data_IF_716576459526
#
_entry.id   IF_716576459526
#
_cell.length_a   1.000
_cell.length_b   1.000
_cell.length_c   1.000
_cell.angle_alpha   90.00
_cell.angle_beta   90.00
_cell.angle_gamma   90.00
#
_symmetry.space_group_name_H-M   'P 1'
#
loop_
_entity.id
_entity.type
_entity.pdbx_description
1 polymer ?
#
# COMPACT_ATOMS: atom_id res chain seq x y z
N UNK A 1 2.44 10.74 -19.52
CA UNK A 1 3.19 9.05 -19.70
C UNK A 1 4.54 9.39 -18.81
N UNK A 2 5.49 10.09 -19.65
CA UNK A 2 6.94 10.33 -19.32
C UNK A 2 7.14 10.51 -17.80
N UNK A 3 6.83 11.71 -17.39
CA UNK A 3 6.65 11.81 -16.32
C UNK A 3 6.07 10.64 -15.04
N UNK A 4 5.13 10.29 -15.73
CA UNK A 4 4.78 9.47 -14.59
C UNK A 4 5.17 8.17 -14.29
N UNK A 5 5.98 7.49 -15.20
CA UNK A 5 6.51 6.32 -15.30
C UNK A 5 8.00 7.02 -14.71
N UNK A 6 8.32 7.83 -15.11
CA UNK A 6 9.41 8.78 -14.21
C UNK A 6 9.50 8.47 -13.10
N UNK A 7 8.76 8.77 -12.22
CA UNK A 7 8.33 8.71 -10.98
C UNK A 7 8.23 7.58 -10.45
N UNK A 8 7.53 6.28 -11.20
CA UNK A 8 7.21 5.02 -10.95
C UNK A 8 8.64 4.12 -11.23
N UNK A 9 9.37 4.48 -11.75
CA UNK A 9 10.92 4.02 -11.30
C UNK A 9 11.09 3.70 -10.16
N UNK A 10 10.70 4.15 -9.50
CA UNK A 10 11.20 4.49 -7.87
C UNK A 10 10.12 3.64 -7.11
N UNK A 11 8.74 4.41 -7.66
CA UNK A 11 7.65 3.29 -6.47
C UNK A 11 6.37 2.91 -7.44
N UNK A 12 6.16 1.97 -7.47
CA UNK A 12 4.94 1.22 -8.42
C UNK A 12 3.52 1.03 -7.63
N UNK A 13 2.45 1.36 -7.75
CA UNK A 13 1.30 1.08 -6.74
C UNK A 13 0.26 0.48 -8.06
N UNK A 14 -0.36 -0.21 -7.50
CA UNK A 14 -1.78 -1.13 -7.96
C UNK A 14 -2.43 -1.36 -6.66
N UNK A 15 -3.80 -1.66 -7.08
CA UNK A 15 -4.97 -1.53 -6.16
C UNK A 15 -5.55 -3.00 -7.04
N UNK A 16 -6.57 -3.99 -5.75
CA UNK A 16 -7.49 -4.81 -5.96
C UNK A 16 -8.49 -4.78 -5.22
N UNK A 17 -9.44 -4.67 -5.89
CA UNK A 17 -11.02 -4.66 -4.90
C UNK A 17 -11.43 -6.03 -4.71
N UNK A 18 -12.05 -6.30 -3.55
CA UNK A 18 -13.00 -7.31 -3.78
C UNK A 18 -14.08 -7.00 -2.54
N UNK A 19 -14.73 -8.04 -2.75
CA UNK A 19 -16.25 -8.19 -1.71
C UNK A 19 -15.17 -7.91 -0.46
N UNK A 20 -14.16 -8.07 0.11
CA UNK A 20 -13.77 -7.99 1.36
C UNK A 20 -12.72 -6.54 2.12
N UNK A 21 -12.55 -6.40 0.78
CA UNK A 21 -12.19 -4.94 0.50
C UNK A 21 -11.12 -4.42 -0.32
N UNK A 22 -10.15 -3.95 -0.36
CA UNK A 22 -9.22 -3.27 -1.09
C UNK A 22 -7.41 -3.20 -0.52
N UNK A 23 -6.67 -3.93 -1.17
CA UNK A 23 -5.56 -4.30 -1.02
C UNK A 23 -4.50 -3.61 -2.22
N UNK A 24 -3.83 -2.55 -1.26
CA UNK A 24 -2.94 -1.49 -2.27
C UNK A 24 -1.70 -2.03 -1.92
N UNK A 25 -0.83 -2.44 -3.19
CA UNK A 25 0.10 -2.71 -3.28
C UNK A 25 1.27 -2.12 -4.01
N UNK A 26 2.69 -1.84 -2.80
CA UNK A 26 3.65 -0.71 -3.28
C UNK A 26 5.14 -1.68 -3.53
N UNK A 27 5.73 -1.34 -4.28
CA UNK A 27 6.84 -2.07 -4.47
C UNK A 27 7.94 -0.70 -5.06
N UNK A 28 9.07 -1.16 -4.56
CA UNK A 28 10.22 -0.11 -4.97
C UNK A 28 10.61 0.64 -3.96
N UNK A 29 10.43 1.97 -4.12
CA UNK A 29 11.08 2.81 -3.27
C UNK A 29 10.37 3.80 -2.76
N UNK A 30 9.92 4.29 -1.79
CA UNK A 30 9.07 5.70 -1.19
C UNK A 30 9.76 6.57 -0.72
N UNK A 31 9.72 7.67 -0.84
CA UNK A 31 10.44 8.72 -0.81
C UNK A 31 9.71 10.07 -0.67
N UNK A 32 10.66 11.00 -0.70
CA UNK A 32 9.91 12.15 -0.89
C UNK A 32 9.38 12.72 -1.92
N UNK A 33 9.30 12.40 -3.07
CA UNK A 33 9.10 12.58 -4.44
C UNK A 33 8.06 11.53 -4.87
N UNK A 34 7.48 10.45 -4.04
CA UNK A 34 6.44 9.87 -4.17
C UNK A 34 5.79 9.54 -3.53
N UNK A 35 5.79 10.15 -1.76
CA UNK A 35 4.99 9.59 -0.78
C UNK A 35 3.48 10.14 -0.70
N UNK A 36 3.72 11.46 -1.40
CA UNK A 36 2.40 12.03 -1.44
C UNK A 36 1.43 11.31 -2.28
N UNK A 37 2.03 10.78 -3.26
CA UNK A 37 0.92 9.62 -4.35
C UNK A 37 0.65 8.70 -3.49
N UNK A 38 1.20 7.65 -2.60
CA UNK A 38 0.79 7.36 -2.01
C UNK A 38 -0.43 7.31 -0.73
N UNK A 39 -0.60 8.23 -0.33
CA UNK A 39 -1.45 9.00 0.55
C UNK A 39 -2.83 9.24 -0.09
N UNK A 40 -2.52 10.16 -1.64
CA UNK A 40 -3.69 10.31 -2.35
C UNK A 40 -4.03 9.04 -3.10
N UNK A 41 -3.40 8.06 -3.30
CA UNK A 41 -3.75 7.06 -3.86
C UNK A 41 -4.74 5.74 -2.86
N UNK A 42 -4.32 5.57 -1.61
CA UNK A 42 -5.00 5.76 -0.59
C UNK A 42 -6.18 6.12 -0.35
N UNK A 43 -6.03 7.20 -0.02
CA UNK A 43 -7.54 8.13 -0.18
C UNK A 43 -8.36 7.81 -1.05
N UNK A 44 -8.32 8.21 -2.56
CA UNK A 44 -9.07 7.44 -2.84
C UNK A 44 -9.91 5.66 -2.85
N UNK A 45 -9.12 4.92 -2.41
CA UNK A 45 -9.30 3.79 -2.48
C UNK A 45 -10.72 3.42 -1.05
N UNK A 46 -10.50 4.70 -0.14
CA UNK A 46 -11.30 4.66 0.85
C UNK A 46 -13.04 4.62 0.71
N UNK A 47 -12.95 5.69 -0.38
CA UNK A 47 -14.43 5.85 -0.46
C UNK A 47 -14.97 4.28 -1.17
N UNK A 48 -14.31 3.19 -1.59
CA UNK A 48 -14.89 2.03 -2.08
C UNK A 48 -14.53 0.96 -1.47
N UNK A 49 -13.85 0.16 -0.56
CA UNK A 49 -13.60 -0.06 0.51
C UNK A 49 -14.00 0.00 1.60
N UNK A 50 -14.32 -1.03 2.95
CA UNK A 50 -14.52 -1.10 4.44
C UNK A 50 -13.47 -1.50 4.89
N UNK A 51 -12.73 -2.11 4.34
CA UNK A 51 -11.20 -2.65 4.79
C UNK A 51 -10.00 -2.14 3.60
N UNK A 52 -8.72 -1.65 3.90
CA UNK A 52 -8.00 -1.37 3.79
C UNK A 52 -6.45 -2.03 3.84
N UNK A 53 -5.85 -3.05 3.05
CA UNK A 53 -4.60 -3.51 3.17
C UNK A 53 -3.41 -2.83 2.41
N UNK A 54 -2.56 -2.38 3.37
CA UNK A 54 -0.99 -1.98 2.30
C UNK A 54 -0.44 -2.61 2.67
N UNK A 55 0.11 -3.44 1.24
CA UNK A 55 0.73 -4.51 0.90
C UNK A 55 2.42 -4.08 0.45
N UNK A 56 3.23 -3.65 1.47
CA UNK A 56 4.36 -2.88 1.95
C UNK A 56 5.56 -4.31 1.43
N UNK A 57 5.61 -4.79 1.42
CA UNK A 57 6.44 -6.48 1.23
C UNK A 57 7.78 -5.77 0.08
N UNK A 58 7.16 -5.13 -1.03
CA UNK A 58 7.88 -4.98 -2.01
C UNK A 58 8.59 -3.75 -2.16
N UNK A 59 8.61 -2.86 -1.04
CA UNK A 59 9.38 -1.87 -0.39
C UNK A 59 10.22 -2.29 -0.32
N UNK A 60 11.84 -2.01 -1.08
CA UNK A 60 12.72 -2.27 -0.68
C UNK A 60 13.76 -0.39 -0.11
N UNK A 61 13.04 0.35 0.42
CA UNK A 61 13.45 1.88 0.89
C UNK A 61 12.21 2.31 0.85
N UNK A 62 12.12 3.02 2.44
CA UNK A 62 11.41 3.79 2.80
C UNK A 62 11.94 5.06 3.25
N UNK A 63 12.13 6.13 3.06
CA UNK A 63 12.47 7.26 4.08
C UNK A 63 11.30 7.71 5.08
N UNK A 64 11.81 8.85 5.65
CA UNK A 64 10.55 9.96 6.60
C UNK A 64 9.18 10.33 5.78
N UNK A 65 9.59 10.60 4.82
CA UNK A 65 8.55 10.80 4.14
C UNK A 65 7.39 10.04 3.67
N UNK A 66 8.05 8.91 3.96
CA UNK A 66 6.99 7.54 2.97
C UNK A 66 6.30 7.58 4.70
N UNK A 67 7.17 7.20 5.70
CA UNK A 67 6.32 7.51 6.70
C UNK A 67 4.99 7.96 7.46
N UNK A 68 5.02 9.42 6.90
CA UNK A 68 4.26 10.48 6.81
C UNK A 68 3.46 10.37 6.03
N UNK A 69 3.35 9.78 4.87
CA UNK A 69 2.45 9.50 4.10
C UNK A 69 1.85 8.04 5.05
N UNK A 70 2.25 7.01 5.47
CA UNK A 70 1.78 5.71 6.10
C UNK A 70 0.95 6.87 7.08
N UNK A 71 1.57 7.17 7.96
CA UNK A 71 0.43 8.05 9.20
C UNK A 71 -0.47 9.19 8.59
N UNK A 72 -0.87 9.66 7.45
CA UNK A 72 -1.79 10.80 6.76
C UNK A 72 -2.97 9.29 6.18
N UNK A 73 -2.11 8.02 5.84
CA UNK A 73 -3.36 6.92 5.90
C UNK A 73 -4.48 6.84 6.84
N UNK A 74 -3.43 6.98 8.24
CA UNK A 74 -3.89 6.16 9.43
C UNK A 74 -5.19 7.15 9.69
N UNK A 75 -4.76 8.51 9.45
CA UNK A 75 -5.84 9.64 9.71
C UNK A 75 -6.89 9.39 8.74
N UNK A 76 -6.85 9.52 7.80
CA UNK A 76 -7.85 9.47 6.87
C UNK A 76 -8.98 8.28 7.24
N UNK A 77 -8.41 6.77 7.17
CA UNK A 77 -8.72 5.73 7.35
C UNK A 77 -9.79 5.84 8.91
N UNK A 78 -8.97 6.86 9.81
CA UNK A 78 -9.73 6.81 11.09
C UNK A 78 -10.62 7.61 10.79
N UNK A 79 -10.66 8.47 10.00
CA UNK A 79 -12.00 9.91 10.13
C UNK A 79 -12.95 8.68 9.52
N UNK A 80 -12.50 8.10 8.22
CA UNK A 80 -13.93 7.36 7.85
C UNK A 80 -14.35 5.90 8.52
N UNK A 81 -14.04 5.73 9.69
CA UNK A 81 -13.87 4.68 10.76
C UNK A 81 -13.73 3.44 9.66
N UNK A 82 -12.85 3.46 9.09
CA UNK A 82 -12.14 2.74 8.08
C UNK A 82 -11.02 1.38 9.01
N UNK A 83 -11.30 0.45 8.67
CA UNK A 83 -9.96 -0.44 9.18
C UNK A 83 -8.96 -0.62 8.61
N UNK A 84 -8.12 -0.25 8.61
CA UNK A 84 -6.59 -0.67 7.79
C UNK A 84 -5.50 -1.36 8.57
N UNK A 85 -4.77 -2.03 7.10
CA UNK A 85 -3.33 -2.86 8.16
C UNK A 85 -2.51 -1.87 7.13
N UNK A 86 -1.37 -2.73 7.67
CA UNK A 86 -0.03 -2.64 6.78
C UNK A 86 0.84 -3.86 6.87
N UNK A 87 1.41 -4.52 5.54
CA UNK A 87 2.43 -6.01 5.58
C UNK A 87 3.49 -5.20 5.60
N UNK A 88 4.56 -5.02 6.54
CA UNK A 88 5.77 -4.08 6.25
C UNK A 88 6.66 -5.24 5.69
N UNK A 89 7.66 -4.14 4.56
CA UNK A 89 8.77 -4.99 4.48
C UNK A 89 10.11 -5.22 5.71
N UNK A 90 11.53 -5.45 5.23
CA UNK A 90 11.97 -4.98 6.51
C UNK A 90 12.76 -3.76 6.59
N UNK A 91 12.39 -2.97 5.26
CA UNK A 91 13.04 -1.91 4.95
C UNK A 91 11.72 -1.00 6.23
N UNK A 92 10.50 -1.03 5.77
CA UNK A 92 9.38 -0.74 6.75
C UNK A 92 9.32 -1.15 8.02
N UNK A 93 9.66 -2.27 7.96
CA UNK A 93 9.95 -2.37 9.78
C UNK A 93 10.83 -1.84 10.52
N UNK A 94 12.30 -1.67 9.80
CA UNK A 94 13.22 -0.91 10.41
C UNK A 94 12.82 0.46 11.04
N UNK A 95 11.72 1.13 9.77
CA UNK A 95 11.79 2.48 9.98
C UNK A 95 10.62 2.72 10.74
N UNK A 96 9.53 1.72 10.88
CA UNK A 96 8.62 1.89 12.16
C UNK A 96 9.19 1.99 13.52
N UNK A 97 10.57 1.18 14.15
CA UNK A 97 10.64 0.70 14.91
C UNK A 97 11.61 2.06 15.68
N UNK A 98 12.20 3.07 14.69
CA UNK A 98 12.41 4.08 14.91
C UNK A 98 11.36 5.23 14.98
N UNK A 99 10.39 5.59 14.08
CA UNK A 99 9.37 6.43 13.89
C UNK A 99 8.19 6.05 14.89
N UNK A 100 7.74 4.85 15.09
CA UNK A 100 6.87 4.64 15.71
C UNK A 100 6.71 3.37 16.91
N UNK A 101 7.54 3.89 17.56
CA UNK A 101 8.00 3.01 18.39
C UNK A 101 6.80 2.31 19.67
N UNK A 102 5.72 3.00 19.71
CA UNK A 102 4.88 2.93 20.01
C UNK A 102 3.63 1.82 19.31
N UNK A 103 4.04 1.58 18.63
CA UNK A 103 3.18 0.92 17.36
C UNK A 103 1.73 1.29 17.09
N UNK A 104 1.81 2.70 17.41
CA UNK A 104 0.47 3.48 16.81
C UNK A 104 -0.20 3.07 15.19
N UNK A 105 0.73 2.44 14.45
CA UNK A 105 -0.11 2.48 13.06
C UNK A 105 0.18 0.48 13.35
N UNK A 106 -1.10 0.54 12.18
CA UNK A 106 -1.50 -1.16 12.16
C UNK A 106 -0.73 -1.50 11.37
N UNK A 107 -0.06 -2.88 11.89
CA UNK A 107 0.67 -3.86 11.01
C UNK A 107 0.02 -5.33 11.50
N UNK A 108 -0.08 -6.06 10.32
CA UNK A 108 -0.48 -7.61 10.24
C UNK A 108 0.44 -7.99 9.54
N UNK A 109 0.37 -9.31 9.32
CA UNK A 109 0.77 -10.42 8.29
C UNK A 109 -0.53 -11.19 7.30
N UNK A 110 0.72 -11.74 6.25
CA UNK A 110 0.29 -12.27 5.03
C UNK A 110 -0.78 -13.16 5.97
N UNK A 111 -0.41 -14.18 6.79
CA UNK A 111 -1.01 -14.84 6.92
C UNK A 111 -2.68 -15.22 7.83
N UNK A 112 -2.76 -13.76 8.57
CA UNK A 112 -3.79 -13.01 9.75
C UNK A 112 -4.77 -12.36 8.99
N UNK A 113 -4.19 -11.90 7.15
CA UNK A 113 -5.04 -11.25 6.55
C UNK A 113 -5.67 -11.50 5.52
N UNK A 114 -7.31 -12.31 5.37
CA UNK A 114 -7.77 -12.95 4.17
C UNK A 114 -7.54 -12.05 3.24
N UNK A 115 -7.42 -10.82 3.26
CA UNK A 115 -7.26 -9.73 1.72
C UNK A 115 -6.30 -9.87 0.71
N UNK A 116 -5.05 -11.07 1.73
CA UNK A 116 -3.89 -11.09 0.74
C UNK A 116 -3.60 -12.60 0.90
N UNK A 117 -5.02 -13.41 0.64
CA UNK A 117 -4.99 -14.81 0.70
C UNK A 117 -6.18 -15.04 -1.42
N UNK A 118 -5.57 -14.89 -1.79
CA UNK A 118 -6.44 -14.77 -3.37
C UNK A 118 -7.12 -15.89 -3.42
N UNK A 119 -8.45 -16.19 -3.41
CA UNK A 119 -8.95 -17.12 -3.91
C UNK A 119 -8.31 -17.60 -5.28
N UNK A 120 -9.29 -18.45 -6.12
CA UNK A 120 -8.97 -19.19 -7.22
C UNK A 120 -9.17 -17.66 -8.34
N UNK A 121 -10.78 -17.27 -7.70
CA UNK A 121 -11.65 -16.78 -8.74
C UNK A 121 -10.25 -15.11 -8.61
N UNK A 122 -10.19 -15.21 -7.36
CA UNK A 122 -9.54 -13.62 -7.73
C UNK A 122 -7.88 -13.59 -8.11
N UNK A 123 -7.72 -15.18 -8.28
CA UNK A 123 -6.33 -15.51 -8.58
C UNK A 123 -6.18 -15.10 -9.86
N UNK A 124 -7.54 -15.78 -10.54
CA UNK A 124 -7.46 -15.66 -12.48
C UNK A 124 -7.62 -13.63 -12.68
N UNK A 125 -8.56 -13.30 -11.53
CA UNK A 125 -9.07 -11.74 -12.00
C UNK A 125 -7.67 -10.89 -11.93
N UNK A 126 -6.90 -11.45 -10.56
CA UNK A 126 -5.92 -10.80 -10.98
C UNK A 126 -4.57 -10.72 -11.68
N UNK A 127 -4.46 -11.84 -12.49
CA UNK A 127 -3.72 -12.36 -13.35
C UNK A 127 -3.48 -11.42 -14.83
N UNK A 128 -4.52 -10.80 -15.60
CA UNK A 128 -5.03 -10.25 -16.48
C UNK A 128 -4.87 -8.59 -15.88
N UNK A 129 -5.01 -7.99 -15.13
CA UNK A 129 -5.10 -6.90 -14.14
C UNK A 129 -3.17 -6.50 -14.15
N UNK A 130 -2.41 -7.54 -13.57
CA UNK A 130 -1.25 -7.19 -13.15
C UNK A 130 -0.61 -7.21 -14.81
N UNK A 131 -1.02 -7.56 -15.48
CA UNK A 131 -0.60 -7.95 -17.37
C UNK A 131 -0.59 -6.62 -17.70
N UNK A 132 -2.17 -5.80 -17.48
CA UNK A 132 -2.57 -4.51 -17.62
C UNK A 132 -1.60 -3.54 -17.13
N UNK A 133 -1.60 -3.38 -16.23
CA UNK A 133 -0.70 -2.37 -15.31
C UNK A 133 0.55 -2.60 -15.82
N UNK A 134 0.51 -1.18 -16.61
CA UNK A 134 1.93 -0.60 -17.48
C UNK A 134 3.23 -0.53 -16.70
N UNK A 135 3.84 -1.37 -17.20
CA UNK A 135 5.33 -1.67 -16.33
C UNK A 135 5.69 -0.52 -16.60
N UNK A 136 6.55 0.50 -16.14
CA UNK A 136 7.97 1.27 -16.29
C UNK A 136 9.03 1.22 -16.85
N UNK A 137 8.66 1.04 -18.28
CA UNK A 137 10.05 0.63 -18.70
C UNK A 137 10.56 1.56 -19.77
#
# INVERSE_FOLDING_TARGET
MAQSWQQSRTAQFTSRLSALGAVITVDGELDAANADQLAIYAQRSVRRARRIIVDLRGLEFIGTAGFSALHRINVTCSAAQLHWAMVPSPAVARLLRICDPDGTLPVTTPQAEPLLRPTKSERDESRPLLQLVPQPR
#
